data_IF_801204997639
#
_entry.id   IF_801204997639
#
_cell.length_a   1.000
_cell.length_b   1.000
_cell.length_c   1.000
_cell.angle_alpha   90.00
_cell.angle_beta   90.00
_cell.angle_gamma   90.00
#
_symmetry.space_group_name_H-M   'P 1'
#
loop_
_entity.id
_entity.type
_entity.pdbx_description
1 polymer ?
#
# COMPACT_ATOMS: atom_id res chain seq x y z
N UNK A 1 -34.36 -34.90 1.61
CA UNK A 1 -33.35 -34.71 0.68
C UNK A 1 -32.50 -34.15 1.39
N UNK A 2 -30.63 -34.14 1.10
CA UNK A 2 -30.12 -33.32 1.16
C UNK A 2 -28.54 -34.20 2.57
N UNK A 3 -28.57 -34.85 2.43
CA UNK A 3 -27.58 -35.68 3.27
C UNK A 3 -26.82 -35.70 2.33
N UNK A 4 -26.07 -35.83 0.74
CA UNK A 4 -25.09 -35.49 0.53
C UNK A 4 -24.32 -34.29 0.48
N UNK A 5 -25.19 -32.97 -0.08
CA UNK A 5 -24.99 -31.99 -0.27
C UNK A 5 -24.27 -31.17 0.96
N UNK A 6 -24.77 -31.48 2.41
CA UNK A 6 -24.41 -31.31 3.55
C UNK A 6 -22.46 -31.92 3.44
N UNK A 7 -22.42 -33.24 3.10
CA UNK A 7 -21.11 -33.57 2.99
C UNK A 7 -20.11 -33.20 2.27
N UNK A 8 -20.40 -32.59 0.95
CA UNK A 8 -19.40 -32.03 -0.10
C UNK A 8 -19.06 -30.62 0.40
N UNK A 9 -19.89 -29.65 1.36
CA UNK A 9 -19.61 -28.34 1.59
C UNK A 9 -19.37 -28.53 2.68
N UNK A 10 -19.18 -29.95 4.02
CA UNK A 10 -18.12 -30.21 5.37
C UNK A 10 -17.09 -30.42 4.25
N UNK A 11 -16.75 -30.94 3.82
CA UNK A 11 -14.85 -31.51 3.24
C UNK A 11 -14.39 -30.08 2.38
N UNK A 12 -15.29 -29.34 1.78
CA UNK A 12 -15.00 -28.56 1.35
C UNK A 12 -14.38 -27.42 2.33
N UNK A 13 -15.31 -27.12 2.77
CA UNK A 13 -15.01 -26.29 3.93
C UNK A 13 -14.17 -26.56 5.22
N UNK A 14 -13.42 -27.94 5.39
CA UNK A 14 -12.23 -28.23 5.89
C UNK A 14 -11.27 -27.97 5.27
N UNK A 15 -11.16 -28.33 3.41
CA UNK A 15 -9.72 -27.87 2.96
C UNK A 15 -9.49 -26.46 3.09
N UNK A 16 -10.58 -25.67 2.74
CA UNK A 16 -10.78 -23.88 2.95
C UNK A 16 -10.02 -23.88 4.07
N UNK A 17 -10.73 -24.09 5.23
CA UNK A 17 -9.84 -23.99 6.82
C UNK A 17 -8.45 -24.57 6.86
N UNK A 18 -8.22 -25.20 5.77
CA UNK A 18 -6.83 -26.26 6.75
C UNK A 18 -6.09 -25.05 5.26
N UNK A 19 -6.36 -24.75 4.49
CA UNK A 19 -5.30 -23.99 3.15
C UNK A 19 -5.35 -22.61 3.93
N UNK A 20 -6.33 -21.86 4.64
CA UNK A 20 -6.36 -20.70 5.35
C UNK A 20 -4.81 -20.72 6.32
N UNK A 21 -5.13 -21.94 7.14
CA UNK A 21 -3.97 -22.03 8.05
C UNK A 21 -3.13 -21.82 7.77
N UNK A 22 -2.51 -22.65 7.06
CA UNK A 22 -1.68 -23.24 5.72
C UNK A 22 -0.84 -21.58 5.71
N UNK A 23 -1.32 -20.71 4.60
CA UNK A 23 -1.67 -19.64 4.12
C UNK A 23 -1.04 -18.85 5.44
N UNK A 24 -1.49 -18.91 6.32
CA UNK A 24 -1.01 -18.27 7.68
C UNK A 24 0.15 -18.62 8.26
N UNK A 25 0.31 -19.37 7.50
CA UNK A 25 2.11 -20.30 8.04
C UNK A 25 1.95 -20.83 9.51
N UNK A 26 1.02 -21.63 9.72
CA UNK A 26 0.75 -22.73 10.44
C UNK A 26 1.16 -24.16 9.86
N UNK A 27 2.23 -24.71 10.51
CA UNK A 27 2.81 -25.99 10.08
C UNK A 27 2.23 -26.82 10.19
N UNK A 28 1.90 -27.81 9.39
CA UNK A 28 1.08 -29.18 9.01
C UNK A 28 1.01 -29.88 10.18
N UNK A 29 2.05 -30.25 10.94
CA UNK A 29 2.27 -30.81 12.07
C UNK A 29 1.97 -29.91 13.62
N UNK A 30 1.30 -28.39 13.57
CA UNK A 30 0.59 -28.16 14.81
C UNK A 30 -0.52 -28.26 14.60
N UNK A 31 -0.78 -28.18 13.08
CA UNK A 31 -2.74 -28.41 12.97
C UNK A 31 -3.01 -29.88 12.93
N UNK A 32 -2.39 -30.99 12.38
CA UNK A 32 -2.15 -32.20 13.20
C UNK A 32 -2.05 -32.82 14.49
N UNK A 33 -1.52 -31.82 15.25
CA UNK A 33 -1.56 -32.21 16.75
C UNK A 33 -2.63 -31.54 17.59
N UNK A 34 -3.35 -30.17 17.20
CA UNK A 34 -4.38 -29.63 16.85
C UNK A 34 -5.66 -30.70 17.02
N UNK A 35 -5.87 -30.95 15.92
CA UNK A 35 -7.17 -32.60 15.56
C UNK A 35 -6.44 -33.71 16.43
N UNK A 36 -5.17 -33.93 17.09
CA UNK A 36 -5.04 -35.18 17.31
C UNK A 36 -5.22 -36.59 16.58
N UNK A 37 -4.49 -36.07 15.35
CA UNK A 37 -4.58 -36.79 14.02
C UNK A 37 -3.03 -36.94 13.81
N UNK A 38 -2.72 -38.20 13.15
CA UNK A 38 -0.93 -38.27 12.54
C UNK A 38 -0.85 -37.15 11.44
N UNK A 39 0.44 -36.59 11.48
CA UNK A 39 0.69 -35.39 10.24
C UNK A 39 0.90 -36.17 9.06
N UNK A 40 1.23 -37.25 8.76
CA UNK A 40 0.92 -38.15 7.30
C UNK A 40 -0.32 -38.26 6.79
N UNK A 41 -1.18 -38.30 7.93
CA UNK A 41 -2.82 -38.42 7.70
C UNK A 41 -3.22 -36.95 7.07
N UNK A 42 -2.85 -36.16 8.28
CA UNK A 42 -3.44 -34.31 7.68
C UNK A 42 -2.99 -34.07 6.45
N UNK A 43 -1.29 -34.46 5.93
CA UNK A 43 -0.96 -34.53 4.84
C UNK A 43 -1.67 -34.98 3.92
N UNK A 44 -1.86 -36.57 3.68
CA UNK A 44 -2.68 -37.09 2.40
C UNK A 44 -3.65 -36.53 2.61
N UNK A 45 -4.64 -36.01 3.10
CA UNK A 45 -5.61 -35.25 3.09
C UNK A 45 -5.90 -33.90 2.44
N UNK A 46 -4.68 -33.25 2.84
CA UNK A 46 -5.04 -31.86 2.02
C UNK A 46 -4.38 -31.86 0.75
N UNK A 47 -3.02 -32.54 0.52
CA UNK A 47 -2.46 -32.23 -0.38
C UNK A 47 -2.47 -33.08 -1.56
N UNK A 48 -3.83 -34.11 -1.00
CA UNK A 48 -4.26 -35.33 -2.54
C UNK A 48 -5.71 -35.38 -2.35
N UNK A 49 -6.33 -35.95 -0.83
CA UNK A 49 -7.63 -36.60 -1.09
C UNK A 49 -8.34 -35.39 -1.29
N UNK A 50 -8.55 -34.10 -0.52
CA UNK A 50 -9.24 -33.29 -1.02
C UNK A 50 -9.38 -32.48 -1.92
N UNK A 51 -7.98 -32.18 -2.81
CA UNK A 51 -8.12 -31.75 -4.02
C UNK A 51 -8.93 -32.54 -5.25
N UNK A 52 -8.24 -33.64 -5.12
CA UNK A 52 -8.99 -34.79 -6.21
C UNK A 52 -10.48 -35.06 -5.56
N UNK A 53 -10.74 -34.82 -4.85
CA UNK A 53 -12.38 -34.72 -4.36
C UNK A 53 -13.31 -33.85 -4.93
N UNK A 54 -12.57 -32.82 -4.33
CA UNK A 54 -13.03 -31.04 -4.93
C UNK A 54 -13.40 -30.81 -6.54
N UNK A 55 -12.24 -31.90 -7.38
CA UNK A 55 -12.64 -31.85 -9.05
C UNK A 55 -12.95 -32.71 -9.60
N UNK A 56 -13.23 -34.07 -8.79
CA UNK A 56 -14.22 -35.55 -9.08
C UNK A 56 -15.42 -34.86 -8.69
N UNK A 57 -15.73 -34.13 -7.82
CA UNK A 57 -17.45 -33.89 -7.17
C UNK A 57 -17.50 -32.40 -8.42
N UNK A 58 -17.04 -32.40 -9.04
CA UNK A 58 -17.55 -31.50 -10.58
C UNK A 58 -18.47 -32.09 -11.37
N UNK A 59 -17.83 -33.28 -11.99
CA UNK A 59 -18.40 -34.51 -12.82
C UNK A 59 -18.54 -35.81 -12.40
N UNK A 60 -18.28 -36.31 -11.33
CA UNK A 60 -19.08 -37.44 -10.99
C UNK A 60 -19.82 -37.14 -9.32
N UNK A 61 -20.96 -38.40 -8.52
CA UNK A 61 -22.02 -38.14 -7.70
C UNK A 61 -20.66 -38.02 -6.36
N UNK A 62 -20.55 -37.72 -5.42
CA UNK A 62 -19.97 -37.31 -4.45
C UNK A 62 -19.72 -38.73 -3.72
N UNK A 63 -20.65 -39.84 -3.66
CA UNK A 63 -20.15 -41.01 -3.12
C UNK A 63 -18.71 -41.38 -3.95
N UNK A 64 -18.87 -41.71 -5.37
CA UNK A 64 -18.11 -42.07 -6.42
C UNK A 64 -16.37 -41.07 -6.40
N UNK A 65 -16.91 -40.09 -6.54
CA UNK A 65 -15.83 -39.17 -6.42
C UNK A 65 -14.86 -38.90 -4.99
N UNK A 66 -15.42 -39.21 -4.14
CA UNK A 66 -14.64 -39.37 -2.69
C UNK A 66 -14.20 -40.84 -2.81
N UNK A 67 -14.61 -41.90 -3.11
CA UNK A 67 -14.22 -43.23 -3.08
C UNK A 67 -12.58 -43.06 -4.43
N UNK A 68 -12.78 -42.57 -5.08
CA UNK A 68 -11.96 -42.16 -6.02
C UNK A 68 -10.57 -41.63 -5.61
N UNK A 69 -11.00 -40.66 -5.05
CA UNK A 69 -9.94 -39.83 -4.12
C UNK A 69 -9.25 -40.76 -3.66
N UNK A 70 -10.23 -41.37 -2.28
CA UNK A 70 -9.47 -42.57 -1.31
C UNK A 70 -8.50 -43.30 -2.13
N UNK A 71 -8.68 -44.02 -3.02
CA UNK A 71 -8.00 -44.98 -3.37
C UNK A 71 -6.47 -44.20 -3.77
N UNK A 72 -6.33 -43.41 -4.36
CA UNK A 72 -4.98 -42.78 -4.09
C UNK A 72 -3.86 -42.82 -2.72
N UNK A 73 -4.84 -43.16 -1.49
CA UNK A 73 -3.91 -42.90 -0.11
C UNK A 73 -4.37 -43.98 0.33
N UNK A 74 -3.62 -44.68 1.33
CA UNK A 74 -3.49 -46.27 2.08
C UNK A 74 -4.04 -45.62 3.34
N UNK A 75 -3.42 -45.15 4.07
CA UNK A 75 -3.50 -43.83 5.00
C UNK A 75 -4.59 -43.45 5.94
N UNK A 76 -6.02 -42.93 5.22
CA UNK A 76 -7.66 -42.60 5.54
C UNK A 76 -8.58 -44.11 5.45
N UNK A 77 -9.38 -43.62 5.92
CA UNK A 77 -10.78 -44.45 5.97
C UNK A 77 -12.00 -43.42 5.43
N UNK A 78 -12.34 -44.22 4.49
CA UNK A 78 -13.80 -43.24 3.96
C UNK A 78 -14.72 -42.80 5.27
N UNK A 79 -15.32 -43.91 6.10
CA UNK A 79 -16.16 -43.92 7.49
C UNK A 79 -15.31 -43.05 8.86
N UNK A 80 -13.72 -43.51 9.33
CA UNK A 80 -13.78 -42.30 10.26
C UNK A 80 -13.19 -40.72 9.51
N UNK A 81 -13.19 -40.38 8.22
CA UNK A 81 -12.83 -39.32 7.93
C UNK A 81 -14.31 -38.57 7.68
N UNK A 82 -15.41 -38.95 7.26
CA UNK A 82 -16.84 -38.81 7.12
C UNK A 82 -17.37 -38.57 9.33
N UNK A 83 -17.12 -39.85 9.60
CA UNK A 83 -17.59 -38.98 11.25
C UNK A 83 -16.90 -38.44 11.76
N UNK A 84 -15.27 -37.72 11.52
CA UNK A 84 -14.68 -36.71 11.72
C UNK A 84 -14.44 -35.23 11.32
N UNK A 85 -15.21 -35.46 9.95
CA UNK A 85 -15.02 -34.04 9.65
C UNK A 85 -15.41 -33.52 10.21
N UNK A 86 -17.03 -32.92 10.53
CA UNK A 86 -17.25 -31.87 11.51
C UNK A 86 -16.67 -31.43 12.04
N UNK A 87 -16.26 -32.03 13.40
CA UNK A 87 -15.22 -32.27 14.60
C UNK A 87 -14.03 -31.69 14.17
N UNK A 88 -13.70 -31.67 13.10
CA UNK A 88 -12.29 -31.69 12.64
C UNK A 88 -12.43 -30.06 12.20
N UNK A 89 -13.84 -30.00 11.41
CA UNK A 89 -13.88 -28.61 11.30
C UNK A 89 -14.26 -27.67 12.23
N UNK A 90 -14.93 -27.77 12.98
CA UNK A 90 -14.95 -27.40 14.11
C UNK A 90 -14.19 -26.78 15.08
N UNK A 91 -13.44 -27.89 15.41
CA UNK A 91 -11.81 -27.82 16.46
C UNK A 91 -11.25 -26.94 15.32
N UNK A 92 -10.71 -26.73 14.24
CA UNK A 92 -10.33 -25.66 13.33
C UNK A 92 -10.55 -24.47 12.69
N UNK A 93 -11.87 -24.46 13.53
CA UNK A 93 -12.19 -22.97 13.79
C UNK A 93 -12.59 -22.24 15.15
N UNK A 94 -12.34 -23.43 16.37
CA UNK A 94 -11.84 -22.64 17.25
C UNK A 94 -10.56 -22.47 17.56
N UNK A 95 -9.49 -23.19 16.72
CA UNK A 95 -8.33 -22.89 16.49
C UNK A 95 -8.36 -21.17 16.13
N UNK A 96 -7.88 -20.57 17.65
CA UNK A 96 -7.87 -18.87 17.78
C UNK A 96 -6.45 -18.66 16.22
N UNK A 97 -7.00 -18.33 15.17
CA UNK A 97 -6.19 -18.17 14.39
C UNK A 97 -4.72 -17.12 14.92
N UNK A 98 -3.88 -17.93 14.79
CA UNK A 98 -2.69 -17.43 16.05
C UNK A 98 -1.94 -16.36 14.85
N UNK A 99 -2.64 -15.11 15.69
CA UNK A 99 -1.68 -13.90 14.76
C UNK A 99 -0.54 -14.69 14.27
N UNK A 100 0.13 -14.68 13.24
CA UNK A 100 1.94 -14.81 12.78
C UNK A 100 2.23 -13.85 13.70
N UNK A 101 2.78 -14.34 14.77
CA UNK A 101 3.82 -13.67 14.77
C UNK A 101 5.17 -13.62 13.87
N UNK A 102 5.16 -12.87 13.46
CA UNK A 102 6.18 -12.76 12.13
C UNK A 102 7.14 -13.53 12.52
N UNK A 103 7.99 -14.68 11.68
CA UNK A 103 8.87 -14.83 12.04
C UNK A 103 9.62 -13.50 12.21
N UNK A 104 10.89 -13.47 13.43
CA UNK A 104 11.79 -12.99 13.75
C UNK A 104 12.85 -12.76 12.29
N UNK A 105 12.23 -11.72 12.01
CA UNK A 105 13.26 -11.34 10.42
C UNK A 105 12.47 -11.04 9.32
N UNK A 106 11.50 -9.78 9.78
CA UNK A 106 12.07 -8.51 9.27
C UNK A 106 11.60 -7.57 10.04
N UNK A 107 12.06 -7.41 11.08
CA UNK A 107 11.44 -6.33 12.00
C UNK A 107 11.58 -4.67 11.46
N UNK A 108 11.88 -4.56 10.24
CA UNK A 108 11.83 -2.95 9.92
C UNK A 108 10.44 -2.84 9.04
N UNK A 109 9.54 -3.89 7.95
CA UNK A 109 8.18 -3.55 7.50
C UNK A 109 7.46 -3.65 8.36
N UNK A 110 7.33 -4.60 9.68
CA UNK A 110 6.30 -4.21 11.02
C UNK A 110 6.27 -2.79 11.61
N UNK A 111 7.65 -2.66 11.78
CA UNK A 111 7.78 -1.27 12.44
C UNK A 111 7.36 0.15 11.46
N UNK A 112 7.58 -0.12 9.92
CA UNK A 112 7.10 0.81 9.41
C UNK A 112 5.61 0.74 9.19
N UNK A 113 5.09 -0.26 9.30
CA UNK A 113 3.56 -0.97 9.28
C UNK A 113 3.02 -0.13 10.56
N UNK A 114 3.62 -0.26 11.69
CA UNK A 114 3.28 0.16 12.92
C UNK A 114 3.09 2.10 12.83
N UNK A 115 4.39 2.38 12.74
CA UNK A 115 4.66 3.83 12.33
C UNK A 115 3.44 4.13 11.64
N UNK A 116 3.14 4.19 10.59
CA UNK A 116 1.91 4.20 9.45
C UNK A 116 0.50 4.43 10.42
N UNK A 117 0.44 3.25 10.96
CA UNK A 117 -0.84 3.70 11.92
C UNK A 117 -0.86 4.30 13.42
N UNK A 118 0.53 4.45 13.87
CA UNK A 118 0.53 5.50 14.84
C UNK A 118 0.15 7.15 13.99
N UNK A 119 0.96 7.27 13.04
CA UNK A 119 1.17 8.34 12.64
C UNK A 119 -0.57 9.29 12.28
N UNK A 120 -1.60 8.20 12.36
CA UNK A 120 -2.87 9.15 12.26
C UNK A 120 -3.12 9.76 13.69
N UNK A 121 -2.50 9.22 14.45
CA UNK A 121 -2.56 10.18 15.97
C UNK A 121 -1.72 11.33 15.88
N UNK A 122 -1.02 11.51 15.33
CA UNK A 122 0.17 12.14 15.33
C UNK A 122 0.38 13.71 14.99
N UNK A 123 -0.79 13.50 13.31
CA UNK A 123 -0.61 14.67 12.09
C UNK A 123 -1.99 15.90 13.11
N UNK A 124 -2.37 15.84 13.94
CA UNK A 124 -3.45 16.61 14.44
C UNK A 124 -3.42 18.06 14.05
N UNK A 125 -1.77 18.25 14.63
CA UNK A 125 -2.35 19.61 14.70
C UNK A 125 -1.57 20.33 13.19
N UNK A 126 -1.66 19.07 11.79
CA UNK A 126 -1.04 19.43 10.66
C UNK A 126 -2.18 19.16 9.55
N UNK A 127 -3.52 18.38 10.26
CA UNK A 127 -4.65 17.98 9.28
C UNK A 127 -5.25 19.25 8.45
N UNK A 128 -5.76 19.22 7.40
CA UNK A 128 -6.59 20.40 6.95
C UNK A 128 -6.40 19.93 5.39
N UNK A 129 -6.94 20.65 4.66
CA UNK A 129 -6.37 21.14 3.07
C UNK A 129 -5.77 22.08 2.87
N UNK A 130 -4.50 22.23 2.39
CA UNK A 130 -3.56 23.00 2.18
C UNK A 130 -3.55 23.64 0.54
N UNK A 131 -2.80 24.69 -0.24
CA UNK A 131 -2.80 24.92 -1.75
C UNK A 131 -1.06 24.76 -1.50
N UNK A 132 -0.78 23.44 -2.00
CA UNK A 132 0.56 23.09 -2.29
C UNK A 132 1.44 24.43 -3.64
N UNK A 133 2.51 24.89 -3.63
CA UNK A 133 3.12 25.83 -4.31
C UNK A 133 4.16 24.95 -5.01
N UNK A 134 5.04 25.46 -6.04
CA UNK A 134 6.06 24.84 -6.50
C UNK A 134 6.30 25.24 -8.11
N UNK A 135 7.29 24.89 -8.36
CA UNK A 135 8.06 25.19 -9.74
C UNK A 135 7.03 24.26 -10.49
N UNK A 136 6.37 24.52 -11.82
CA UNK A 136 6.28 23.71 -12.98
C UNK A 136 6.70 22.66 -13.61
N UNK A 137 7.18 21.61 -13.94
CA UNK A 137 7.70 20.96 -14.76
C UNK A 137 8.12 21.25 -16.22
N UNK A 138 7.23 21.92 -16.87
CA UNK A 138 6.88 22.31 -18.31
C UNK A 138 7.35 24.00 -18.39
N UNK A 139 7.22 24.96 -17.63
CA UNK A 139 7.07 26.21 -18.27
C UNK A 139 7.96 26.61 -16.26
N UNK A 140 7.88 27.77 -16.12
CA UNK A 140 8.35 28.96 -15.32
C UNK A 140 6.80 29.17 -14.46
N UNK A 141 6.12 28.98 -14.86
CA UNK A 141 4.66 28.74 -13.97
C UNK A 141 4.62 28.41 -12.46
N UNK A 142 4.21 29.34 -12.19
CA UNK A 142 3.33 28.63 -10.14
C UNK A 142 2.63 28.04 -10.12
N UNK A 143 3.07 26.18 -9.41
CA UNK A 143 2.05 25.51 -9.74
C UNK A 143 1.19 25.87 -8.60
N UNK A 144 -0.08 25.44 -8.67
CA UNK A 144 -1.31 25.87 -7.81
C UNK A 144 -1.39 24.21 -7.56
N UNK A 145 -1.81 23.33 -6.32
CA UNK A 145 -2.01 22.07 -6.24
C UNK A 145 -2.51 21.92 -5.31
N UNK A 146 -4.38 21.66 -4.96
CA UNK A 146 -4.67 21.01 -3.36
C UNK A 146 -4.27 19.75 -2.88
N UNK A 147 -4.09 20.44 -1.38
CA UNK A 147 -3.38 18.75 -0.71
C UNK A 147 -3.92 18.80 0.20
N UNK A 148 -4.46 17.25 0.98
CA UNK A 148 -5.25 16.90 1.73
C UNK A 148 -4.51 16.46 2.57
N UNK A 149 -4.50 16.65 3.88
CA UNK A 149 -4.11 15.57 5.41
C UNK A 149 -4.95 15.33 6.02
N UNK A 150 -5.32 14.11 5.72
CA UNK A 150 -6.61 13.44 6.80
C UNK A 150 -6.16 12.36 7.56
N UNK A 151 -6.17 12.53 9.06
CA UNK A 151 -6.06 11.25 9.86
C UNK A 151 -7.18 10.47 9.91
N UNK A 152 -7.11 9.24 9.48
CA UNK A 152 -8.18 7.92 9.23
C UNK A 152 -7.43 6.84 10.49
N UNK A 153 -8.29 5.99 10.82
CA UNK A 153 -8.10 5.16 12.08
C UNK A 153 -6.97 4.38 11.80
N UNK A 154 -6.56 3.88 10.88
CA UNK A 154 -5.48 2.98 10.47
C UNK A 154 -3.70 3.47 9.63
N UNK A 155 -4.18 4.59 9.02
CA UNK A 155 -3.16 5.69 8.30
C UNK A 155 -3.71 6.76 7.74
N UNK A 156 -2.49 8.03 8.02
CA UNK A 156 -2.97 9.12 7.19
C UNK A 156 -3.16 9.16 5.96
N UNK A 157 -4.68 9.88 5.37
CA UNK A 157 -4.84 9.50 4.13
C UNK A 157 -4.07 10.85 3.23
N UNK A 158 -3.24 11.09 2.04
CA UNK A 158 -2.76 11.99 1.68
C UNK A 158 -3.72 11.95 0.30
N UNK A 159 -3.91 13.39 -0.34
CA UNK A 159 -4.63 13.62 -1.17
C UNK A 159 -3.94 14.67 -1.89
N UNK A 160 -3.84 14.73 -3.42
CA UNK A 160 -3.57 15.64 -4.34
C UNK A 160 -4.35 15.81 -5.20
N UNK A 161 -4.91 17.08 -5.86
CA UNK A 161 -5.28 17.68 -7.03
C UNK A 161 -3.92 18.30 -7.74
N UNK A 162 -3.46 17.33 -8.63
CA UNK A 162 -2.44 18.08 -10.01
C UNK A 162 -3.35 19.17 -10.38
N UNK A 163 -2.19 19.56 -11.15
CA UNK A 163 -2.42 21.04 -12.03
C UNK A 163 -3.53 21.32 -13.08
N UNK A 164 -3.70 20.01 -13.53
CA UNK A 164 -4.55 19.35 -14.51
C UNK A 164 -5.53 18.83 -14.06
N UNK A 165 -5.95 18.74 -12.94
CA UNK A 165 -7.29 17.84 -11.97
C UNK A 165 -7.04 16.66 -11.71
N UNK A 166 -6.34 16.14 -12.15
CA UNK A 166 -6.16 14.51 -11.36
C UNK A 166 -6.15 14.27 -10.02
N UNK A 167 -7.02 13.84 -9.27
CA UNK A 167 -6.82 13.24 -8.12
C UNK A 167 -5.90 12.22 -7.79
N UNK A 168 -4.68 12.42 -7.15
CA UNK A 168 -3.72 11.20 -6.58
C UNK A 168 -3.93 10.75 -5.01
N UNK A 169 -4.05 9.97 -5.12
CA UNK A 169 -4.02 9.16 -3.48
C UNK A 169 -2.57 8.49 -3.04
N UNK A 170 -2.68 8.42 -1.54
CA UNK A 170 -1.70 7.46 -0.72
C UNK A 170 -1.44 8.12 0.74
N UNK A 171 -0.54 8.22 1.24
CA UNK A 171 -0.53 8.04 2.98
C UNK A 171 0.99 8.65 3.28
N UNK A 172 0.36 9.38 4.86
CA UNK A 172 1.77 10.20 5.67
C UNK A 172 2.13 9.26 6.31
N UNK A 173 3.35 9.35 6.46
CA UNK A 173 4.46 8.75 7.92
C UNK A 173 4.96 9.75 8.86
N UNK A 174 4.57 10.11 9.83
CA UNK A 174 4.73 11.10 10.99
C UNK A 174 6.23 10.21 11.90
N UNK A 175 7.07 10.01 11.88
CA UNK A 175 8.36 9.19 12.60
C UNK A 175 8.26 9.85 13.68
N UNK A 176 8.83 11.30 13.38
CA UNK A 176 8.87 12.34 14.78
C UNK A 176 8.06 13.59 14.49
N UNK A 177 7.49 14.32 15.51
CA UNK A 177 7.15 15.78 15.61
C UNK A 177 7.23 16.70 14.67
N UNK A 178 8.80 16.40 14.10
CA UNK A 178 9.10 17.52 13.18
C UNK A 178 9.12 17.05 11.85
N UNK A 179 9.21 15.71 11.32
CA UNK A 179 9.10 15.34 10.08
C UNK A 179 7.86 14.50 9.51
N UNK A 180 7.04 14.71 7.92
CA UNK A 180 6.61 14.50 7.69
C UNK A 180 6.69 13.61 6.62
N UNK A 181 6.98 12.73 6.02
CA UNK A 181 6.98 12.14 5.01
C UNK A 181 5.42 11.56 4.36
N UNK A 182 5.20 12.27 2.93
CA UNK A 182 3.91 11.68 2.04
C UNK A 182 4.46 10.85 1.06
N UNK A 183 3.55 9.87 0.76
CA UNK A 183 3.80 8.91 -0.70
C UNK A 183 2.37 9.56 -1.28
N UNK A 184 2.70 8.89 -2.66
CA UNK A 184 1.32 9.69 -3.37
C UNK A 184 1.44 8.68 -4.79
N UNK A 185 0.94 8.01 -5.31
CA UNK A 185 0.94 7.33 -6.81
C UNK A 185 0.78 8.44 -7.65
N UNK A 186 1.20 9.26 -8.55
CA UNK A 186 1.06 9.73 -9.52
C UNK A 186 -0.11 9.00 -10.71
N UNK A 187 0.03 7.75 -10.98
CA UNK A 187 -0.99 6.95 -11.61
C UNK A 187 -2.05 6.41 -11.24
N UNK A 188 -2.98 6.10 -12.27
CA UNK A 188 -4.08 5.10 -11.74
C UNK A 188 -3.67 3.97 -12.12
N UNK A 189 -3.98 3.06 -10.39
CA UNK A 189 -3.59 1.52 -11.21
C UNK A 189 -3.96 0.77 -12.20
N UNK A 190 -3.20 -0.34 -12.78
CA UNK A 190 -2.39 -0.68 -12.08
C UNK A 190 -0.55 -0.13 -11.71
N UNK A 191 -0.69 0.75 -12.68
CA UNK A 191 1.03 1.44 -12.71
C UNK A 191 1.10 2.10 -11.28
N UNK A 192 2.67 1.83 -10.31
CA UNK A 192 2.87 2.75 -9.76
C UNK A 192 3.84 3.64 -10.06
N UNK A 193 3.93 5.18 -9.74
CA UNK A 193 4.41 5.80 -10.02
C UNK A 193 4.56 6.99 -8.62
N UNK A 194 5.92 6.40 -7.75
CA UNK A 194 5.56 6.85 -6.27
C UNK A 194 6.06 8.64 -6.41
N UNK A 195 5.69 9.52 -5.63
CA UNK A 195 6.25 10.88 -5.50
C UNK A 195 6.07 10.78 -3.63
N UNK A 196 7.11 11.30 -3.77
CA UNK A 196 7.10 11.27 -2.59
C UNK A 196 7.59 13.04 -1.72
N UNK A 197 6.81 13.16 -0.68
CA UNK A 197 6.97 14.87 -0.30
C UNK A 197 8.02 14.67 1.43
N UNK A 198 8.51 15.42 1.68
CA UNK A 198 9.02 15.91 2.84
C UNK A 198 9.27 16.96 3.62
N UNK A 199 7.83 17.07 4.26
CA UNK A 199 7.55 18.47 5.73
C UNK A 199 7.97 18.56 6.26
N UNK A 200 8.79 19.70 6.65
CA UNK A 200 9.27 20.26 8.20
C UNK A 200 8.22 21.02 8.97
N UNK A 201 7.75 19.74 9.94
CA UNK A 201 7.14 20.53 10.99
C UNK A 201 7.58 21.64 11.66
N UNK A 202 6.51 22.81 11.61
CA UNK A 202 7.37 23.68 12.81
C UNK A 202 6.29 23.54 14.52
N UNK A 203 7.19 23.90 15.60
CA UNK A 203 6.48 23.70 16.64
C UNK A 203 5.76 24.97 16.71
N UNK A 204 4.52 24.39 16.49
CA UNK A 204 3.04 25.32 16.55
C UNK A 204 2.21 24.42 16.73
N UNK A 205 0.98 25.01 17.61
CA UNK A 205 -0.38 24.39 17.78
C UNK A 205 -1.25 23.94 16.31
N UNK A 206 -0.67 25.12 15.59
CA UNK A 206 -1.70 24.80 13.61
C UNK A 206 -1.16 25.92 13.24
N UNK A 207 -0.15 25.30 12.56
CA UNK A 207 1.15 25.97 11.50
C UNK A 207 0.25 26.13 10.02
N UNK A 208 0.18 27.59 9.79
CA UNK A 208 -0.02 27.97 8.48
C UNK A 208 0.54 27.60 7.16
N UNK A 209 1.67 27.19 7.15
CA UNK A 209 2.82 26.92 6.44
C UNK A 209 3.45 26.20 6.73
N UNK A 210 3.68 24.88 5.68
CA UNK A 210 5.01 23.81 5.83
C UNK A 210 5.52 23.65 4.87
N UNK A 211 7.03 23.64 4.87
CA UNK A 211 7.96 23.57 3.63
C UNK A 211 8.76 22.35 3.51
N UNK A 212 8.84 22.11 2.81
CA UNK A 212 9.63 20.67 2.00
C UNK A 212 10.36 20.75 0.85
N UNK A 213 10.96 19.64 0.54
CA UNK A 213 11.18 18.74 -0.82
C UNK A 213 10.06 17.83 -1.34
N UNK A 214 9.62 18.43 -2.82
CA UNK A 214 9.08 17.58 -3.34
C UNK A 214 9.98 16.43 -4.75
N UNK A 215 9.87 15.21 -4.35
CA UNK A 215 10.52 14.02 -4.97
C UNK A 215 9.93 13.36 -5.90
N UNK A 216 9.79 13.09 -7.04
CA UNK A 216 9.67 12.78 -8.29
C UNK A 216 9.99 12.38 -8.98
N UNK A 217 9.03 12.18 -10.75
CA UNK A 217 9.96 12.09 -12.26
C UNK A 217 9.56 13.26 -13.07
N UNK A 218 10.32 13.99 -13.56
CA UNK A 218 10.00 14.37 -14.90
C UNK A 218 9.42 13.92 -15.99
N UNK A 219 9.30 14.69 -16.96
CA UNK A 219 8.37 13.76 -18.40
C UNK A 219 9.19 13.17 -19.05
N UNK A 220 10.55 13.46 -18.61
CA UNK A 220 11.37 12.39 -19.72
C UNK A 220 11.91 11.15 -18.09
N UNK A 221 10.86 10.67 -17.39
CA UNK A 221 11.46 10.42 -16.26
C UNK A 221 12.57 10.19 -15.81
N UNK A 222 13.46 11.33 -15.86
CA UNK A 222 14.16 11.72 -14.74
C UNK A 222 13.78 11.96 -13.25
N UNK A 223 14.93 11.41 -12.58
CA UNK A 223 14.53 11.79 -10.88
C UNK A 223 14.74 13.26 -11.11
N UNK A 224 13.92 14.08 -10.07
CA UNK A 224 13.79 15.66 -9.91
C UNK A 224 12.97 15.57 -8.57
N UNK A 225 14.48 16.76 -7.89
CA UNK A 225 13.32 17.43 -6.43
C UNK A 225 13.16 18.84 -6.40
N UNK A 226 11.97 19.10 -5.97
CA UNK A 226 12.13 20.20 -5.89
C UNK A 226 11.65 21.01 -4.54
N UNK A 227 11.67 22.35 -4.33
CA UNK A 227 11.12 22.93 -3.04
C UNK A 227 9.73 22.94 -3.02
N UNK A 228 8.89 22.93 -1.88
CA UNK A 228 7.48 22.88 -1.92
C UNK A 228 7.18 24.09 -0.63
N UNK A 229 6.12 24.01 -0.72
CA UNK A 229 5.23 25.35 -0.03
C UNK A 229 3.94 24.67 0.25
N UNK A 230 3.17 23.99 1.42
CA UNK A 230 2.12 24.45 1.50
C UNK A 230 1.31 25.59 2.64
N UNK A 231 0.58 25.84 1.85
CA UNK A 231 -0.23 26.98 2.85
C UNK A 231 -1.81 26.43 3.33
N UNK A 232 -1.82 26.26 4.60
CA UNK A 232 -3.40 25.47 4.72
C UNK A 232 -4.35 26.94 4.37
N UNK A 233 -5.13 26.12 4.13
CA UNK A 233 -6.97 26.72 3.44
C UNK A 233 -7.60 26.65 4.60
N UNK A 234 -8.02 25.48 5.01
CA UNK A 234 -8.86 24.84 6.17
C UNK A 234 -8.64 23.61 6.95
N UNK A 235 -9.48 23.70 7.81
CA UNK A 235 -8.98 22.72 8.65
C UNK A 235 -10.04 21.18 8.69
N UNK A 236 -10.53 21.19 7.55
CA UNK A 236 -11.80 20.56 7.06
C UNK A 236 -10.46 18.97 6.67
N UNK A 237 -11.07 17.89 6.63
CA UNK A 237 -10.74 16.89 6.21
C UNK A 237 -11.48 16.29 5.36
N UNK A 238 -12.24 16.90 4.95
CA UNK A 238 -13.81 16.46 4.36
C UNK A 238 -13.14 16.21 2.66
N UNK A 239 -14.17 15.18 1.94
CA UNK A 239 -14.06 14.92 0.64
C UNK A 239 -14.20 15.86 -0.38
N UNK A 240 -15.49 16.01 0.32
CA UNK A 240 -16.34 17.18 -0.92
C UNK A 240 -15.66 18.50 -0.90
N UNK A 241 -15.16 19.11 0.70
CA UNK A 241 -13.93 20.10 0.52
C UNK A 241 -12.65 20.12 -0.64
N UNK A 242 -12.48 19.08 -0.35
CA UNK A 242 -11.16 18.72 -1.21
C UNK A 242 -11.30 18.57 -2.52
N UNK A 243 -12.23 18.22 -2.94
CA UNK A 243 -12.43 17.96 -3.99
C UNK A 243 -13.36 19.42 -5.19
N UNK A 244 -13.53 20.25 -4.11
CA UNK A 244 -14.07 21.26 -4.89
C UNK A 244 -13.32 22.29 -5.05
N UNK A 245 -11.71 22.20 -4.69
CA UNK A 245 -10.67 23.14 -4.47
C UNK A 245 -10.35 23.24 -6.14
N UNK A 246 -9.87 24.42 -6.22
CA UNK A 246 -9.23 24.69 -7.45
C UNK A 246 -7.72 24.32 -7.79
N UNK A 247 -7.18 24.34 -8.41
CA UNK A 247 -5.86 23.88 -9.11
C UNK A 247 -5.55 24.60 -10.67
N UNK A 248 -4.20 24.80 -10.26
CA UNK A 248 -3.77 25.15 -11.85
C UNK A 248 -2.46 25.64 -12.00
N UNK A 249 -1.92 26.32 -12.94
CA UNK A 249 -0.91 27.24 -12.86
C UNK A 249 -1.00 28.66 -13.27
N UNK A 250 0.10 29.25 -12.34
CA UNK A 250 -0.02 31.07 -12.45
C UNK A 250 0.89 31.21 -13.47
N UNK A 251 1.00 32.29 -14.42
CA UNK A 251 2.19 32.89 -14.75
C UNK A 251 2.50 33.78 -14.21
N UNK A 252 3.73 33.97 -14.22
CA UNK A 252 4.54 34.94 -13.10
C UNK A 252 3.82 36.45 -13.73
N UNK A 253 3.42 36.83 -14.51
CA UNK A 253 2.86 38.46 -14.82
C UNK A 253 1.29 38.34 -14.39
N UNK A 254 0.89 37.37 -13.24
CA UNK A 254 -0.24 37.42 -13.20
C UNK A 254 -0.47 36.91 -11.84
N UNK A 255 0.68 36.48 -10.42
CA UNK A 255 1.07 36.39 -9.63
C UNK A 255 0.93 37.60 -8.47
N UNK A 256 -0.21 37.37 -7.71
CA UNK A 256 -0.59 38.20 -6.02
C UNK A 256 1.06 38.78 -5.53
N UNK A 257 0.84 39.73 -4.91
CA UNK A 257 2.08 39.90 -4.10
C UNK A 257 2.28 38.67 -3.45
N UNK A 258 1.73 38.03 -2.76
CA UNK A 258 1.36 36.45 -1.69
C UNK A 258 1.86 35.78 -2.48
N UNK A 259 1.69 35.07 -3.50
CA UNK A 259 1.89 34.30 -4.42
C UNK A 259 3.09 34.85 -5.49
N UNK A 260 3.73 35.82 -5.09
CA UNK A 260 5.29 36.53 -5.56
C UNK A 260 6.16 36.06 -5.05
N UNK A 261 5.63 36.44 -3.88
CA UNK A 261 6.73 35.76 -2.27
C UNK A 261 6.92 34.05 -2.37
N UNK A 262 5.72 33.59 -2.66
CA UNK A 262 5.32 31.78 -3.00
C UNK A 262 6.48 31.17 -4.01
N UNK A 263 6.56 31.93 -5.46
CA UNK A 263 7.26 31.98 -6.12
C UNK A 263 9.22 32.20 -6.35
N UNK A 264 9.26 33.51 -5.53
CA UNK A 264 10.35 33.30 -5.21
C UNK A 264 10.89 32.54 -4.31
N UNK A 265 10.46 32.07 -3.25
CA UNK A 265 10.78 30.69 -2.31
C UNK A 265 10.86 29.57 -3.12
N UNK A 266 10.17 29.32 -4.13
CA UNK A 266 10.02 28.26 -4.51
C UNK A 266 10.57 27.60 -5.89
N UNK A 267 10.70 28.52 -6.03
CA UNK A 267 10.83 28.42 -8.68
C UNK A 267 12.13 29.22 -8.38
N UNK A 268 13.28 29.48 -7.90
CA UNK A 268 14.85 30.05 -8.14
C UNK A 268 15.45 28.87 -8.68
N UNK A 269 16.61 29.13 -9.42
CA UNK A 269 17.50 28.29 -10.22
C UNK A 269 18.00 26.90 -9.30
N UNK A 270 18.03 27.24 -8.09
CA UNK A 270 18.82 26.64 -6.91
C UNK A 270 17.41 25.30 -5.98
N UNK A 271 16.26 25.66 -6.83
CA UNK A 271 15.06 25.43 -5.59
C UNK A 271 14.83 23.40 -6.67
N UNK A 272 15.16 23.40 -7.81
CA UNK A 272 15.19 22.30 -8.59
C UNK A 272 16.72 21.54 -8.44
N UNK A 273 16.44 20.14 -7.91
CA UNK A 273 18.02 19.42 -8.72
C UNK A 273 17.31 18.31 -8.90
N UNK A 274 17.97 17.94 -10.55
CA UNK A 274 17.74 16.85 -11.23
C UNK A 274 19.16 16.26 -11.70
N UNK A 275 18.18 15.45 -12.34
CA UNK A 275 19.47 14.14 -13.01
C UNK A 275 19.16 14.36 -14.37
N UNK A 276 19.69 14.16 -15.16
CA UNK A 276 19.46 13.40 -16.57
C UNK A 276 19.89 12.68 -16.97
N UNK A 277 19.75 11.73 -17.88
CA UNK A 277 20.53 10.47 -18.62
C UNK A 277 21.16 11.01 -19.79
N UNK A 278 22.55 10.75 -20.06
CA UNK A 278 23.62 11.24 -20.59
C UNK A 278 23.08 10.10 -21.53
N UNK A 279 23.14 11.03 -23.05
CA UNK A 279 23.58 10.04 -23.76
C UNK A 279 24.87 9.34 -24.87
N UNK A 280 24.80 8.28 -25.10
CA UNK A 280 25.45 7.42 -25.49
C UNK A 280 26.87 7.37 -24.07
N UNK A 281 26.22 6.52 -23.16
CA UNK A 281 27.03 6.75 -21.75
C UNK A 281 28.10 5.92 -22.00
N UNK A 282 29.45 6.28 -21.83
CA UNK A 282 31.11 6.10 -21.45
C UNK A 282 31.20 4.88 -20.16
N UNK A 283 30.34 5.51 -19.34
CA UNK A 283 30.65 5.00 -18.10
C UNK A 283 31.82 5.76 -17.02
N UNK A 284 32.35 6.50 -17.65
CA UNK A 284 33.61 7.51 -16.93
C UNK A 284 33.43 8.81 -16.70
N UNK A 285 34.53 9.69 -16.04
CA UNK A 285 34.05 10.75 -15.89
C UNK A 285 33.53 11.91 -16.49
N UNK A 286 33.65 11.86 -17.82
CA UNK A 286 33.18 12.47 -19.00
C UNK A 286 31.74 12.50 -18.91
N UNK A 287 31.28 11.16 -18.80
CA UNK A 287 29.93 11.32 -18.72
C UNK A 287 29.22 12.17 -17.61
N UNK A 288 29.92 12.24 -16.15
CA UNK A 288 29.24 13.45 -15.29
C UNK A 288 29.50 14.92 -16.09
N UNK A 289 30.96 15.04 -16.76
CA UNK A 289 31.25 16.05 -17.03
C UNK A 289 29.69 16.75 -18.23
N UNK A 290 29.48 15.66 -19.07
CA UNK A 290 28.85 15.92 -20.13
C UNK A 290 27.19 16.32 -19.42
N UNK A 291 26.72 15.41 -18.09
CA UNK A 291 25.36 15.83 -17.56
C UNK A 291 25.18 17.14 -17.16
N UNK A 292 26.66 17.53 -16.30
CA UNK A 292 26.62 19.00 -15.76
C UNK A 292 26.56 20.20 -16.38
N UNK A 293 27.32 19.81 -17.96
CA UNK A 293 26.61 20.74 -19.30
C UNK A 293 25.11 20.81 -19.62
N UNK A 294 24.41 19.22 -19.65
CA UNK A 294 22.91 19.57 -20.02
C UNK A 294 22.23 20.08 -19.21
N UNK A 295 22.67 19.95 -17.91
CA UNK A 295 21.88 20.49 -16.58
C UNK A 295 21.97 22.07 -16.00
N UNK A 296 22.93 22.57 -17.48
CA UNK A 296 23.36 24.22 -16.96
C UNK A 296 22.75 24.79 -18.14
N UNK A 297 22.03 24.20 -18.94
CA UNK A 297 21.04 24.69 -20.04
C UNK A 297 19.81 24.95 -19.56
#
# INVERSE_FOLDING_TARGET
MNQGNEQKDELQALYLKIESLRNNGVKMKEIADWLDIAPSVLSSLYTTVLPNYIELSKTHPEEEALDSALMTVNNISKKRLLSQAQEMLLRLKDMKEVPIEPPINDSSILRLMDEIRQSAGKVEAIKGIYTSYSLSSSSEHLKMEPFLIAPREDHVRIGRISAYGETQWGFGIMPDPQNFHCMLNENQAPQLTLVTFYLQIPFFKSPRQLRGLYIGQDYNRNPVARRILLVKESESTGMEDFLGRASGLIAPGELTPEQQAYYDYTCQPGDCIKMCTVPSLHMDESDLIKEKKMLAL
#
